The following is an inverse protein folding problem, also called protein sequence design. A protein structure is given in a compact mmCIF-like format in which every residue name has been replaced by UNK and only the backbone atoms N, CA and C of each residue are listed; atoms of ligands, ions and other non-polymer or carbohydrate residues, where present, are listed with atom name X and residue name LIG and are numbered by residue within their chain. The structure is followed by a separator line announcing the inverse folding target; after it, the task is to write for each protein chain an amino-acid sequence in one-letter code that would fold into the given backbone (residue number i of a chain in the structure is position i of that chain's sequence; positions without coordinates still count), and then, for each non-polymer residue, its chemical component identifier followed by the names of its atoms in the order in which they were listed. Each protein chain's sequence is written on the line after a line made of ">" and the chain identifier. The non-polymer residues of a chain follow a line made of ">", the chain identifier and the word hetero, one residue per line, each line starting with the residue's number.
data_IF_161414911241
#
_entry.id   IF_161414911241
#
_cell.length_a   1.000
_cell.length_b   1.000
_cell.length_c   1.000
_cell.angle_alpha   90.00
_cell.angle_beta   90.00
_cell.angle_gamma   90.00
#
_symmetry.space_group_name_H-M   'P 1'
#
loop_
_entity.id
_entity.type
_entity.pdbx_description
1 polymer ?
#
# COMPACT_ATOMS: atom_id res chain seq x y z
N UNK A 1 12.67 -8.98 -5.91
CA UNK A 1 11.47 -8.52 -6.00
C UNK A 1 10.71 -9.66 -4.49
N UNK A 2 10.70 -8.34 -3.34
CA UNK A 2 9.46 -8.90 -2.33
C UNK A 2 8.68 -8.27 -2.37
N UNK A 3 7.45 -9.00 -2.35
CA UNK A 3 5.71 -8.58 -2.24
C UNK A 3 5.74 -8.42 -0.47
N UNK A 4 6.41 -7.54 -0.38
CA UNK A 4 6.21 -7.33 1.41
C UNK A 4 5.91 -6.09 2.18
N UNK A 5 4.63 -5.95 2.29
CA UNK A 5 3.98 -4.64 3.15
C UNK A 5 4.60 -4.21 4.22
N UNK A 6 5.31 -5.13 5.12
CA UNK A 6 5.77 -4.33 6.50
C UNK A 6 7.44 -3.63 5.76
N UNK A 7 7.90 -3.95 4.84
CA UNK A 7 9.19 -3.29 4.21
C UNK A 7 8.79 -1.92 3.55
N UNK A 8 7.48 -1.54 2.55
CA UNK A 8 6.73 -0.67 2.40
C UNK A 8 6.55 0.32 3.50
N UNK A 9 5.81 -0.16 4.24
CA UNK A 9 5.63 0.65 5.50
C UNK A 9 6.93 1.33 5.93
N UNK A 10 7.79 0.41 6.33
CA UNK A 10 9.19 1.20 6.64
C UNK A 10 9.65 2.65 5.70
N UNK A 11 9.44 2.16 4.73
CA UNK A 11 10.09 2.92 4.07
C UNK A 11 9.67 3.86 3.65
N UNK A 12 7.94 4.07 4.17
CA UNK A 12 6.99 5.27 4.01
C UNK A 12 6.90 6.09 5.69
N UNK A 13 7.46 5.31 6.73
CA UNK A 13 7.69 5.77 7.82
C UNK A 13 9.10 6.62 8.18
N UNK A 14 10.07 5.86 7.36
CA UNK A 14 11.15 7.02 7.21
C UNK A 14 11.62 8.05 6.33
N UNK A 15 10.47 8.28 5.22
CA UNK A 15 10.70 9.56 4.77
C UNK A 15 9.69 10.80 5.45
N UNK A 16 8.82 10.40 6.26
CA UNK A 16 8.43 11.86 7.31
C UNK A 16 7.40 12.71 5.93
N UNK A 17 6.77 11.62 5.46
CA UNK A 17 5.53 12.14 4.59
C UNK A 17 4.27 12.97 5.02
N UNK A 18 3.99 14.22 4.59
CA UNK A 18 2.48 14.03 4.29
C UNK A 18 1.46 13.37 3.75
N UNK A 19 0.40 13.07 4.53
CA UNK A 19 -1.00 12.50 4.18
C UNK A 19 -1.41 12.43 2.35
N UNK A 20 -1.07 13.63 2.16
CA UNK A 20 -0.86 13.34 0.31
C UNK A 20 0.00 13.15 -0.14
N UNK A 21 1.19 13.23 0.51
CA UNK A 21 2.72 12.49 -0.09
C UNK A 21 2.62 11.39 0.10
N UNK A 22 2.39 10.40 1.02
CA UNK A 22 1.73 9.52 1.21
C UNK A 22 0.74 8.78 0.78
N UNK A 23 -0.30 9.53 0.29
CA UNK A 23 -1.22 8.30 -0.97
C UNK A 23 -0.63 8.29 -2.23
N UNK A 24 0.15 9.46 -2.56
CA UNK A 24 0.59 9.42 -3.75
C UNK A 24 1.69 8.13 -3.77
N UNK A 25 2.57 8.15 -2.64
CA UNK A 25 3.25 6.72 -2.91
C UNK A 25 2.74 5.72 -3.05
N UNK A 26 1.79 5.28 -2.29
CA UNK A 26 0.93 4.26 -2.10
C UNK A 26 0.19 4.23 -3.64
N UNK A 27 -0.64 5.10 -4.26
CA UNK A 27 -1.26 4.81 -4.72
C UNK A 27 0.28 4.49 -6.38
N UNK A 28 0.79 5.12 -6.42
CA UNK A 28 2.70 4.47 -7.36
C UNK A 28 3.09 2.81 -7.08
N UNK A 29 3.28 2.73 -6.01
CA UNK A 29 3.55 0.95 -5.30
C UNK A 29 2.44 0.42 -5.90
N UNK A 30 1.30 0.83 -6.29
CA UNK A 30 0.07 0.04 -6.42
C UNK A 30 0.44 0.10 -8.17
N UNK A 31 0.86 0.68 -8.61
CA UNK A 31 0.31 0.90 -10.15
C UNK A 31 1.77 0.33 -11.08
N UNK A 32 2.92 -0.22 -9.71
CA UNK A 32 4.56 -0.45 -10.15
C UNK A 32 3.83 -2.19 -9.71
N UNK A 33 3.13 -2.73 -8.98
CA UNK A 33 2.91 -3.66 -8.47
C UNK A 33 2.12 -4.36 -9.66
N UNK A 34 0.77 -3.63 -10.39
CA UNK A 34 0.33 -3.79 -11.34
C UNK A 34 1.15 -4.16 -12.62
N UNK A 35 2.12 -3.64 -13.18
CA UNK A 35 3.35 -3.68 -13.99
C UNK A 35 3.76 -4.83 -14.06
N UNK A 36 4.21 -4.74 -12.82
CA UNK A 36 5.31 -6.27 -12.55
C UNK A 36 4.48 -7.57 -13.09
N UNK A 37 2.98 -7.24 -12.62
CA UNK A 37 2.01 -8.55 -13.18
C UNK A 37 2.48 -8.66 -14.74
N UNK A 38 2.11 -7.70 -15.39
CA UNK A 38 2.54 -7.84 -17.25
C UNK A 38 3.59 -8.14 -17.65
N UNK A 39 4.70 -7.76 -16.52
CA UNK A 39 6.24 -8.71 -16.77
C UNK A 39 6.37 -10.00 -17.19
N UNK A 40 5.49 -10.72 -16.20
CA UNK A 40 5.33 -12.14 -15.70
C UNK A 40 4.09 -13.27 -16.98
N UNK A 41 3.46 -12.20 -17.77
CA UNK A 41 2.81 -12.79 -18.37
C UNK A 41 3.09 -13.99 -19.82
N UNK A 42 4.47 -13.62 -19.92
CA UNK A 42 5.24 -14.93 -20.59
C UNK A 42 5.31 -16.10 -20.09
N UNK A 43 5.12 -16.09 -18.49
CA UNK A 43 5.13 -17.44 -17.54
C UNK A 43 3.86 -18.10 -18.21
N UNK A 44 2.86 -17.39 -18.12
CA UNK A 44 1.37 -17.89 -18.26
C UNK A 44 1.25 -19.13 -19.18
N UNK A 45 2.57 -19.66 -20.53
CA UNK A 45 2.50 -20.49 -21.37
C UNK A 45 4.03 -21.05 -20.84
N UNK A 46 4.87 -20.62 -20.50
CA UNK A 46 5.87 -21.23 -20.00
C UNK A 46 6.20 -21.91 -18.96
N UNK A 47 5.52 -21.69 -17.62
CA UNK A 47 5.29 -21.87 -16.38
C UNK A 47 4.03 -21.33 -15.59
N UNK A 48 3.00 -21.81 -15.87
CA UNK A 48 1.72 -22.00 -15.30
C UNK A 48 1.11 -21.98 -14.18
N UNK A 49 1.83 -22.63 -13.39
CA UNK A 49 1.74 -22.72 -12.12
C UNK A 49 2.85 -22.00 -11.35
N UNK A 50 3.93 -21.51 -11.72
CA UNK A 50 4.58 -20.44 -11.54
C UNK A 50 4.10 -19.03 -11.56
N UNK A 51 3.06 -18.98 -12.59
CA UNK A 51 2.21 -17.39 -12.88
C UNK A 51 1.82 -17.48 -11.81
N UNK A 52 -0.09 -18.80 -11.81
CA UNK A 52 -0.07 -18.67 -10.95
C UNK A 52 -0.21 -18.17 -9.41
N UNK A 53 1.40 -18.63 -8.97
CA UNK A 53 1.39 -18.01 -7.77
C UNK A 53 1.97 -16.93 -7.56
N UNK A 54 2.95 -16.34 -8.62
CA UNK A 54 3.29 -15.21 -8.69
C UNK A 54 2.28 -13.80 -8.60
N UNK A 55 1.14 -14.48 -9.45
CA UNK A 55 0.39 -13.36 -9.48
C UNK A 55 -0.85 -13.41 -8.06
N UNK A 56 -0.87 -14.43 -8.04
CA UNK A 56 -1.57 -14.52 -6.24
C UNK A 56 -0.19 -13.47 -5.61
N UNK A 57 0.70 -13.85 -5.42
CA UNK A 57 1.58 -13.28 -3.96
C UNK A 57 1.23 -11.47 -4.90
N UNK A 58 1.72 -10.62 -6.10
CA UNK A 58 1.58 -9.26 -6.42
C UNK A 58 -0.52 -9.02 -5.93
N UNK A 59 -0.99 -9.99 -5.80
CA UNK A 59 -2.53 -9.35 -6.06
C UNK A 59 -3.05 -9.09 -4.48
N UNK A 60 -2.25 -10.14 -3.84
CA UNK A 60 -2.29 -10.06 -2.20
C UNK A 60 -1.69 -8.57 -1.59
N UNK A 61 -0.23 -8.12 -2.10
CA UNK A 61 0.17 -7.31 -2.30
C UNK A 61 -0.59 -6.04 -2.33
N UNK A 62 -1.18 -5.73 -3.47
CA UNK A 62 -2.22 -4.54 -3.77
C UNK A 62 -3.58 -4.42 -3.15
N UNK A 63 -3.70 -5.90 -2.58
CA UNK A 63 -4.65 -5.88 -1.47
C UNK A 63 -4.22 -4.98 -0.81
N UNK A 64 -3.47 -5.27 0.09
CA UNK A 64 -2.90 -4.61 1.27
C UNK A 64 -2.47 -3.27 1.20
N UNK A 65 -2.32 -3.01 -0.27
CA UNK A 65 -1.84 -1.26 -0.30
C UNK A 65 -3.19 -0.97 -0.73
N UNK A 66 -3.67 -1.75 -1.34
CA UNK A 66 -5.20 -0.67 -1.04
C UNK A 66 -6.14 -0.38 -0.30
N UNK A 67 -5.70 -1.31 1.07
CA UNK A 67 -6.43 -0.98 2.29
C UNK A 67 -5.94 -0.04 2.88
N UNK A 68 -4.37 -0.26 2.98
CA UNK A 68 -3.74 1.28 3.59
C UNK A 68 -4.32 2.36 2.91
N UNK A 69 -4.01 2.40 1.13
CA UNK A 69 -4.60 3.99 0.88
C UNK A 69 -5.92 4.22 1.24
N UNK A 70 -7.06 3.50 1.22
CA UNK A 70 -8.64 3.61 1.57
C UNK A 70 -8.36 4.34 3.46
N UNK A 71 -7.02 3.83 4.13
CA UNK A 71 -6.76 4.13 5.42
C UNK A 71 -6.10 5.57 5.41
N UNK A 72 -5.72 5.98 4.31
CA UNK A 72 -4.71 7.27 4.60
C UNK A 72 -5.41 8.56 4.24
N UNK A 73 -6.41 7.74 3.46
CA UNK A 73 -7.46 8.94 2.33
C UNK A 73 -8.47 8.96 3.64
N UNK A 74 -8.81 10.75 3.38
CA UNK A 74 -10.22 11.19 3.85
C UNK A 74 -11.18 11.09 3.34
N UNK A 75 -12.38 10.97 3.86
CA UNK A 75 -13.51 10.68 3.36
C UNK A 75 -14.12 11.68 1.73
N UNK A 76 -13.18 12.73 1.43
CA UNK A 76 -13.31 13.37 0.10
C UNK A 76 -13.05 12.38 -0.95
N UNK A 77 -12.43 11.20 -0.91
CA UNK A 77 -12.14 10.67 -2.21
C UNK A 77 -12.51 9.14 -1.57
N UNK A 78 -13.69 8.94 -1.18
CA UNK A 78 -14.29 7.61 -0.97
C UNK A 78 -14.88 7.27 -1.82
N UNK A 79 -14.10 7.09 -3.25
CA UNK A 79 -15.17 6.22 -4.11
C UNK A 79 -14.29 4.84 -4.68
N UNK A 80 -13.41 4.63 -4.01
CA UNK A 80 -12.69 3.39 -4.78
C UNK A 80 -12.84 2.22 -3.15
N UNK A 81 -13.04 1.13 -3.86
CA UNK A 81 -13.11 -0.20 -2.52
C UNK A 81 -14.14 -0.19 -1.47
N UNK A 82 -15.61 -0.27 -1.73
CA UNK A 82 -16.56 -0.69 -0.64
C UNK A 82 -15.82 -2.47 -0.88
N UNK A 83 -15.06 -3.01 -0.18
CA UNK A 83 -14.70 -4.16 0.30
C UNK A 83 -14.13 -4.18 1.32
N UNK A 84 -15.02 -4.50 2.48
CA UNK A 84 -14.46 -4.67 4.02
C UNK A 84 -13.63 -5.47 4.32
N UNK A 85 -12.65 -5.73 4.17
CA UNK A 85 -11.71 -6.72 4.78
C UNK A 85 -11.47 -6.92 5.99
N UNK A 86 -11.47 -8.00 6.39
CA UNK A 86 -10.54 -7.98 7.84
C UNK A 86 -9.59 -8.17 7.76
N UNK A 87 -8.42 -7.21 7.94
CA UNK A 87 -6.82 -7.23 7.58
C UNK A 87 -6.60 -8.01 8.79
N UNK A 88 -5.12 -8.49 8.82
CA UNK A 88 -4.72 -9.64 10.20
C UNK A 88 -4.09 -8.12 10.90
N UNK A 89 -3.99 -8.61 11.77
CA UNK A 89 -3.78 -8.05 13.17
C UNK A 89 -2.49 -7.09 12.96
N UNK A 90 -1.40 -7.84 12.27
CA UNK A 90 -0.42 -7.09 12.06
C UNK A 90 0.03 -5.68 10.96
N UNK A 91 -1.38 -5.95 9.83
CA UNK A 91 -0.81 -5.02 9.21
C UNK A 91 -2.16 -3.48 9.74
N UNK A 92 -3.04 -4.28 10.76
CA UNK A 92 -3.84 -2.95 11.15
C UNK A 92 -2.71 -2.30 12.44
N UNK A 93 -2.02 -2.93 12.76
CA UNK A 93 -0.75 -2.38 13.63
C UNK A 93 -0.14 -1.39 12.71
N UNK A 94 0.69 -1.63 11.75
CA UNK A 94 1.64 -1.40 10.84
C UNK A 94 0.71 0.17 10.46
N UNK A 95 -0.28 -0.14 10.00
CA UNK A 95 -0.97 1.31 9.37
C UNK A 95 -1.47 2.43 10.40
N UNK A 96 -1.80 1.82 11.77
CA UNK A 96 -2.05 2.73 12.94
C UNK A 96 -1.20 3.90 13.11
N UNK A 97 0.40 3.00 13.21
CA UNK A 97 1.52 3.23 13.34
C UNK A 97 1.89 4.19 12.54
N UNK A 98 1.80 3.95 11.26
CA UNK A 98 1.81 5.38 10.04
C UNK A 98 0.88 6.39 10.23
N UNK A 99 -0.47 6.28 10.89
CA UNK A 99 -1.63 7.36 10.84
C UNK A 99 -1.08 7.91 11.93
N UNK A 100 -0.73 7.62 12.77
CA UNK A 100 -0.05 8.30 13.89
C UNK A 100 0.98 9.59 13.57
N UNK A 101 2.02 9.14 12.83
CA UNK A 101 3.78 9.41 12.89
C UNK A 101 2.93 10.84 11.57
N UNK A 102 2.18 10.34 10.40
CA UNK A 102 1.25 11.70 9.59
C UNK A 102 0.54 12.50 10.53
N UNK A 103 -0.12 12.40 11.57
CA UNK A 103 -0.93 13.20 11.98
C UNK A 103 -0.19 13.88 12.86
N UNK A 104 1.48 13.58 13.46
CA UNK A 104 2.16 14.16 14.65
C UNK A 104 2.85 14.75 13.12
N UNK A 105 3.45 14.47 12.37
CA UNK A 105 3.87 15.54 11.12
C UNK A 105 3.29 16.61 10.74
N UNK A 106 1.77 16.24 10.66
CA UNK A 106 1.03 17.62 9.76
C UNK A 106 0.90 18.25 11.37
N UNK A 107 0.50 18.10 12.56
CA UNK A 107 0.35 19.14 13.69
C UNK A 107 1.56 19.35 13.79
N UNK A 108 2.69 19.02 14.09
CA UNK A 108 4.21 19.82 14.00
C UNK A 108 4.50 21.10 12.98
N UNK A 109 4.00 20.69 11.64
CA UNK A 109 3.53 22.12 10.59
C UNK A 109 2.77 23.06 10.89
N UNK A 110 1.78 22.56 11.42
CA UNK A 110 0.54 23.72 11.78
C UNK A 110 1.14 24.46 13.19
N UNK A 111 1.98 23.65 13.90
CA UNK A 111 1.88 24.27 15.47
C UNK A 111 3.02 25.11 15.06
N UNK A 112 4.07 25.38 14.16
CA UNK A 112 5.37 26.16 13.30
C UNK A 112 5.45 27.21 12.83
N UNK A 113 3.76 27.38 12.24
CA UNK A 113 3.51 28.82 11.63
C UNK A 113 2.74 29.63 12.70
#
# INVERSE_FOLDING_TARGET
>A
MQFNIDKFFDRLQGQSLSRQAACLAVAEEIEDAEKQKLAFVDQASENPAFYKFICSQINSYILYLNVLYNRITTDEHKKLTKQAFDADKASVYHTMKLLIHIDQYESRIKSGR
#
